data_IF_601494699351
#
_entry.id   IF_601494699351
#
_cell.length_a   1.000
_cell.length_b   1.000
_cell.length_c   1.000
_cell.angle_alpha   90.00
_cell.angle_beta   90.00
_cell.angle_gamma   90.00
#
_symmetry.space_group_name_H-M   'P 1'
#
loop_
_entity.id
_entity.type
_entity.pdbx_description
1 polymer ?
#
# COMPACT_ATOMS: atom_id res chain seq x y z
N UNK A 1 6.12 -14.58 -3.33
CA UNK A 1 5.75 -13.83 -2.28
C UNK A 1 5.07 -13.18 -2.73
N UNK A 2 3.65 -13.46 -1.88
CA UNK A 2 2.43 -12.36 -2.14
C UNK A 2 2.69 -10.76 -1.17
N UNK A 3 2.46 -10.05 -2.11
CA UNK A 3 3.06 -8.71 -1.07
C UNK A 3 1.56 -7.68 -1.12
N UNK A 4 1.01 -7.03 -0.19
CA UNK A 4 0.45 -6.45 -0.11
C UNK A 4 -0.04 -4.33 -0.13
N UNK A 5 -0.08 -3.86 -0.58
CA UNK A 5 0.08 -2.13 -0.27
C UNK A 5 -1.50 -1.99 -0.31
N UNK A 6 -1.49 -0.71 0.04
CA UNK A 6 -2.84 0.31 0.27
C UNK A 6 -2.96 1.29 -0.81
N UNK A 7 -3.80 1.33 -1.57
CA UNK A 7 -4.19 2.45 -2.45
C UNK A 7 -5.03 3.04 -1.96
N UNK A 8 -5.28 4.36 -2.37
CA UNK A 8 -6.00 5.30 -2.02
C UNK A 8 -7.26 5.07 -3.22
N UNK A 9 -8.20 5.98 -3.70
CA UNK A 9 -9.41 6.07 -4.35
C UNK A 9 -9.15 6.74 -5.70
N UNK A 10 -8.34 7.44 -5.00
CA UNK A 10 -7.54 8.70 -6.21
C UNK A 10 -6.29 7.91 -7.22
N UNK A 11 -5.95 7.04 -6.83
CA UNK A 11 -5.18 6.20 -7.22
C UNK A 11 -3.62 5.90 -7.13
N UNK A 12 -2.86 6.74 -5.90
CA UNK A 12 -2.03 6.87 -4.86
C UNK A 12 -2.36 5.67 -4.09
N UNK A 13 -0.57 5.10 -4.15
CA UNK A 13 -0.59 4.15 -2.66
C UNK A 13 0.08 5.20 -1.40
N UNK A 14 -0.27 4.47 -0.34
CA UNK A 14 0.22 4.91 0.70
C UNK A 14 1.81 4.65 1.03
N UNK A 15 2.23 5.51 1.22
CA UNK A 15 3.56 5.97 1.50
C UNK A 15 4.35 4.92 2.87
N UNK A 16 6.11 4.75 2.49
CA UNK A 16 6.14 3.92 3.92
C UNK A 16 6.62 4.89 4.51
N UNK A 17 6.19 3.76 5.68
CA UNK A 17 6.40 4.84 7.33
C UNK A 17 8.11 6.13 7.28
N UNK A 18 7.81 7.10 7.83
CA UNK A 18 9.34 7.75 7.79
C UNK A 18 9.62 8.51 6.57
N UNK A 19 8.31 8.44 5.51
CA UNK A 19 8.39 9.50 4.08
C UNK A 19 8.11 11.11 4.54
N UNK A 20 8.50 11.13 4.17
CA UNK A 20 7.92 13.21 4.07
C UNK A 20 6.84 13.31 3.67
N UNK A 21 6.00 12.62 2.79
CA UNK A 21 4.12 12.63 2.72
C UNK A 21 4.04 11.26 2.89
N UNK A 22 2.02 11.58 3.09
CA UNK A 22 2.34 10.21 3.63
C UNK A 22 1.37 9.51 2.49
N UNK A 23 1.38 9.90 1.23
CA UNK A 23 1.03 9.07 -0.11
C UNK A 23 1.88 9.59 -1.24
N UNK A 24 2.53 8.26 -2.07
CA UNK A 24 2.97 8.30 -3.27
C UNK A 24 2.28 7.95 -4.69
N UNK A 25 2.95 7.95 -5.75
CA UNK A 25 2.71 7.72 -7.08
C UNK A 25 3.43 6.57 -7.07
N UNK A 26 4.35 6.19 -6.32
CA UNK A 26 6.38 5.06 -6.88
C UNK A 26 5.87 4.38 -5.93
N UNK A 27 5.45 3.25 -6.66
CA UNK A 27 5.72 1.76 -5.99
C UNK A 27 6.63 1.69 -4.78
N UNK A 28 7.96 1.65 -5.60
CA UNK A 28 9.01 1.29 -4.83
C UNK A 28 8.98 1.92 -3.61
N UNK A 29 8.32 2.95 -3.47
CA UNK A 29 7.75 3.89 -2.13
C UNK A 29 6.65 3.72 -1.47
N UNK A 30 5.69 2.89 -1.57
CA UNK A 30 4.67 2.37 -1.08
C UNK A 30 5.12 1.45 -0.07
N UNK A 31 4.42 1.45 1.21
CA UNK A 31 4.12 1.17 2.26
C UNK A 31 3.90 -0.42 1.63
N UNK A 32 4.42 -1.89 2.16
CA UNK A 32 4.33 -3.55 1.72
C UNK A 32 4.09 -3.82 2.88
N UNK A 33 3.24 -4.42 3.05
CA UNK A 33 2.34 -5.13 4.09
C UNK A 33 2.83 -6.83 3.58
N UNK A 34 3.11 -7.94 4.62
CA UNK A 34 3.53 -9.19 4.35
C UNK A 34 1.92 -9.81 4.30
N UNK A 35 0.80 -9.65 4.72
CA UNK A 35 -0.33 -10.40 5.11
C UNK A 35 -1.44 -9.26 4.63
N UNK A 36 -2.55 -9.81 4.59
CA UNK A 36 -3.88 -9.19 4.16
C UNK A 36 -4.65 -8.63 5.12
N UNK A 37 -4.06 -9.03 6.47
CA UNK A 37 -4.55 -8.65 7.72
C UNK A 37 -3.79 -7.32 7.94
N UNK A 38 -2.08 -7.50 8.10
CA UNK A 38 -1.23 -6.24 8.41
C UNK A 38 -1.98 -5.24 7.78
N UNK A 39 -2.61 -5.31 6.16
CA UNK A 39 -2.63 -4.61 5.78
C UNK A 39 -4.30 -3.92 5.69
N UNK A 40 -5.21 -4.56 6.34
CA UNK A 40 -6.48 -4.08 6.68
C UNK A 40 -5.99 -3.22 8.04
N UNK A 41 -5.73 -3.74 9.11
CA UNK A 41 -5.06 -3.11 10.45
C UNK A 41 -4.40 -1.69 10.13
N UNK A 42 -3.85 -1.46 9.08
CA UNK A 42 -3.08 -0.25 8.95
C UNK A 42 -4.19 1.11 8.27
N UNK A 43 -4.79 -0.03 7.38
CA UNK A 43 -5.82 0.97 6.37
C UNK A 43 -7.34 1.89 6.78
N UNK A 44 -7.08 2.70 6.14
CA UNK A 44 -8.24 4.10 6.47
C UNK A 44 -9.35 3.65 5.53
N UNK A 45 -10.26 2.83 6.02
CA UNK A 45 -11.44 2.11 5.71
C UNK A 45 -12.65 3.32 4.44
N UNK A 46 -12.30 4.24 5.12
CA UNK A 46 -12.70 5.89 4.28
C UNK A 46 -12.71 6.10 2.54
N UNK A 47 -11.02 5.76 2.47
CA UNK A 47 -10.48 6.10 1.32
C UNK A 47 -9.24 5.25 0.56
N UNK A 48 -9.02 3.86 1.30
CA UNK A 48 -7.89 3.10 0.99
C UNK A 48 -8.68 1.76 0.61
N UNK A 49 -8.07 0.97 -0.02
CA UNK A 49 -8.19 -0.47 -0.63
C UNK A 49 -6.72 -0.94 -0.61
N UNK A 50 -7.08 -2.03 -0.52
CA UNK A 50 -5.81 -3.01 -0.38
C UNK A 50 -6.01 -3.88 -1.92
N UNK A 51 -4.61 -3.52 -2.42
CA UNK A 51 -3.97 -3.93 -3.45
C UNK A 51 -2.95 -5.55 -3.54
N UNK A 52 -3.31 -6.64 -3.50
CA UNK A 52 -2.25 -8.00 -3.51
C UNK A 52 -1.54 -7.50 -5.05
N UNK A 53 -0.39 -7.06 -4.65
CA UNK A 53 1.24 -7.64 -5.67
C UNK A 53 1.52 -8.92 -5.70
N UNK A 54 1.63 -9.24 -6.92
CA UNK A 54 2.91 -10.39 -7.29
C UNK A 54 4.13 -9.33 -7.45
N UNK A 55 5.33 -9.62 -6.42
CA UNK A 55 6.43 -9.23 -7.36
C UNK A 55 7.32 -9.61 -8.16
N UNK A 56 6.52 -10.57 -8.89
CA UNK A 56 6.79 -10.82 -10.45
C UNK A 56 6.34 -10.10 -11.49
N UNK A 57 5.43 -9.07 -10.78
CA UNK A 57 5.08 -7.99 -12.15
C UNK A 57 5.52 -6.56 -11.67
N UNK A 58 6.65 -6.56 -11.21
CA UNK A 58 7.83 -5.79 -10.97
C UNK A 58 8.90 -5.54 -11.67
#
# INVERSE_FOLDING_TARGET
MTLYVLKKIDGLYVAKSGSKNSYTTSFTKARKFSTKEEAENNRCIENENIVKIDPLLL
#
